data_IF_878849104654
#
_entry.id   IF_878849104654
#
_cell.length_a   1.000
_cell.length_b   1.000
_cell.length_c   1.000
_cell.angle_alpha   90.00
_cell.angle_beta   90.00
_cell.angle_gamma   90.00
#
_symmetry.space_group_name_H-M   'P 1'
#
loop_
_entity.id
_entity.type
_entity.pdbx_description
1 polymer ?
#
# COMPACT_ATOMS: atom_id res chain seq x y z
N UNK A 1 -4.59 27.64 -11.47
CA UNK A 1 -5.52 27.18 -10.85
C UNK A 1 -5.39 25.59 -10.90
N UNK A 2 -4.66 25.12 -10.00
CA UNK A 2 -3.90 23.88 -9.72
C UNK A 2 -4.74 22.60 -8.62
N UNK A 3 -5.53 23.16 -7.86
CA UNK A 3 -6.00 22.45 -6.66
C UNK A 3 -6.03 21.14 -6.95
N UNK A 4 -6.37 20.41 -8.03
CA UNK A 4 -7.19 19.49 -8.38
C UNK A 4 -6.62 18.14 -8.39
N UNK A 5 -5.24 18.58 -8.64
CA UNK A 5 -4.43 17.13 -9.04
C UNK A 5 -3.82 16.85 -7.68
N UNK A 6 -3.05 17.38 -6.84
CA UNK A 6 -2.84 17.39 -5.37
C UNK A 6 -3.70 16.43 -4.72
N UNK A 7 -5.21 16.90 -4.49
CA UNK A 7 -6.02 16.37 -4.12
C UNK A 7 -5.96 14.81 -4.10
N UNK A 8 -6.05 14.14 -5.51
CA UNK A 8 -6.20 12.90 -5.49
C UNK A 8 -5.32 12.04 -5.21
N UNK A 9 -3.76 12.58 -5.40
CA UNK A 9 -2.73 11.98 -4.57
C UNK A 9 -2.96 11.86 -3.25
N UNK A 10 -3.27 12.44 -2.34
CA UNK A 10 -3.62 12.76 -0.82
C UNK A 10 -4.87 11.39 -0.43
N UNK A 11 -6.02 11.11 -1.70
CA UNK A 11 -6.89 10.30 -1.39
C UNK A 11 -6.48 9.16 -1.35
N UNK A 12 -5.30 8.38 -1.92
CA UNK A 12 -4.82 7.07 -1.85
C UNK A 12 -4.19 6.88 -0.61
N UNK A 13 -3.14 7.67 -0.09
CA UNK A 13 -2.78 7.74 1.06
C UNK A 13 -3.60 7.45 2.39
N UNK A 14 -4.79 8.41 2.48
CA UNK A 14 -5.48 8.88 3.25
C UNK A 14 -6.95 7.57 3.14
N UNK A 15 -6.74 6.82 2.12
CA UNK A 15 -7.72 5.18 2.17
C UNK A 15 -6.77 4.51 2.42
N UNK A 16 -5.45 4.08 2.30
CA UNK A 16 -5.06 2.86 3.08
C UNK A 16 -4.53 3.32 4.74
N UNK A 17 -4.70 4.36 5.11
CA UNK A 17 -4.35 4.94 6.78
C UNK A 17 -5.97 4.63 6.82
N UNK A 18 -6.60 5.03 6.38
CA UNK A 18 -8.23 4.58 6.91
C UNK A 18 -8.49 3.30 7.46
N UNK A 19 -8.06 2.21 6.00
CA UNK A 19 -8.45 0.83 5.76
C UNK A 19 -7.51 0.36 6.47
N UNK A 20 -6.41 0.22 6.57
CA UNK A 20 -5.41 -0.68 7.23
C UNK A 20 -4.19 -0.57 8.01
N UNK A 21 -4.58 1.18 8.51
CA UNK A 21 -3.57 1.99 9.51
C UNK A 21 -2.40 2.09 9.34
N UNK A 22 -2.01 1.93 7.72
CA UNK A 22 -0.61 2.23 7.73
C UNK A 22 -0.49 3.51 7.01
N UNK A 23 0.57 4.12 8.00
CA UNK A 23 0.69 5.53 7.25
C UNK A 23 1.58 5.52 5.83
N UNK A 24 1.30 6.24 4.74
CA UNK A 24 1.95 5.94 3.60
C UNK A 24 3.12 7.39 3.85
N UNK A 25 4.11 7.36 3.35
CA UNK A 25 4.92 8.76 3.39
C UNK A 25 4.29 9.65 2.02
N UNK A 26 4.94 10.42 2.58
CA UNK A 26 4.36 11.65 1.22
C UNK A 26 4.65 11.71 0.36
N UNK A 27 6.79 11.45 0.26
CA UNK A 27 7.00 11.12 -0.84
C UNK A 27 8.27 10.28 -1.07
N UNK A 28 8.35 9.85 -1.62
CA UNK A 28 9.34 8.15 -1.65
C UNK A 28 10.28 8.51 -3.03
N UNK A 29 11.40 8.26 -2.90
CA UNK A 29 11.99 7.65 -4.04
C UNK A 29 12.05 6.37 -4.89
N UNK A 30 11.44 5.28 -3.88
CA UNK A 30 11.27 3.99 -4.24
C UNK A 30 9.82 3.64 -5.41
N UNK A 31 9.71 3.58 -6.51
CA UNK A 31 8.37 2.80 -7.06
C UNK A 31 7.45 1.66 -6.55
N UNK A 32 8.01 1.20 -5.24
CA UNK A 32 7.10 -0.05 -4.25
C UNK A 32 7.62 0.33 -2.79
N UNK A 33 6.55 0.41 -1.98
CA UNK A 33 6.61 -0.13 -0.79
C UNK A 33 5.44 -1.37 -0.09
N UNK A 34 6.07 -2.01 0.18
CA UNK A 34 5.95 -3.61 0.63
C UNK A 34 5.62 -3.37 2.38
N UNK A 35 3.98 -3.24 2.86
CA UNK A 35 3.76 -3.93 4.22
C UNK A 35 2.76 -4.84 4.23
N UNK A 36 3.37 -5.23 5.88
CA UNK A 36 2.75 -6.63 6.02
C UNK A 36 1.40 -6.24 7.16
N UNK A 37 0.39 -6.70 6.49
CA UNK A 37 -0.77 -6.50 7.39
C UNK A 37 -0.90 -7.39 8.61
N UNK A 38 -0.82 -8.55 8.48
CA UNK A 38 -0.80 -9.73 8.92
C UNK A 38 -0.63 -10.74 8.85
N UNK A 39 0.52 -11.59 9.89
CA UNK A 39 0.55 -13.14 9.85
C UNK A 39 0.01 -13.76 10.74
N UNK A 40 -0.52 -14.82 10.43
CA UNK A 40 -1.12 -16.01 11.11
C UNK A 40 -0.42 -17.33 11.11
N UNK A 41 -0.41 -18.11 12.04
CA UNK A 41 -0.32 -19.37 11.75
C UNK A 41 1.30 -19.85 11.45
N UNK A 42 1.62 -19.21 12.39
CA UNK A 42 3.46 -19.23 12.27
C UNK A 42 4.23 -18.33 11.21
N UNK A 43 3.41 -18.04 10.15
CA UNK A 43 4.10 -17.23 9.07
C UNK A 43 3.34 -18.21 7.63
N UNK A 44 2.95 -19.08 8.29
CA UNK A 44 1.27 -19.60 6.91
C UNK A 44 1.12 -18.79 6.08
N UNK A 45 0.08 -18.14 6.92
CA UNK A 45 -0.99 -17.17 6.12
C UNK A 45 -0.19 -15.83 6.11
N UNK A 46 -0.18 -14.92 4.75
CA UNK A 46 0.20 -13.35 5.29
C UNK A 46 -0.59 -12.79 4.62
N UNK A 47 -1.43 -11.51 4.75
CA UNK A 47 -1.49 -10.17 4.20
C UNK A 47 -0.29 -9.46 3.73
N UNK A 48 -0.39 -8.62 2.46
CA UNK A 48 0.88 -7.98 2.15
C UNK A 48 0.03 -6.65 1.59
N UNK A 49 -0.03 -5.58 1.64
CA UNK A 49 -0.19 -3.86 1.34
C UNK A 49 0.96 -3.63 0.30
N UNK A 50 0.91 -3.64 -1.25
CA UNK A 50 1.79 -3.21 -2.11
C UNK A 50 1.30 -1.83 -2.88
N UNK A 51 2.37 -0.71 -1.86
CA UNK A 51 1.78 0.57 -2.34
C UNK A 51 2.56 1.09 -3.61
N UNK A 52 2.25 1.26 -4.69
CA UNK A 52 3.23 2.04 -5.98
C UNK A 52 3.26 3.34 -6.20
N UNK A 53 4.38 3.99 -6.36
CA UNK A 53 4.63 5.30 -6.39
C UNK A 53 5.63 5.66 -8.12
N UNK A 54 4.72 6.88 -8.14
CA UNK A 54 5.32 7.45 -9.54
C UNK A 54 5.20 9.32 -8.89
N UNK A 55 6.40 9.67 -8.94
CA UNK A 55 7.56 10.95 -8.90
C UNK A 55 7.39 11.16 -7.35
N UNK A 56 7.35 9.66 -6.35
CA UNK A 56 7.17 10.44 -4.97
C UNK A 56 5.67 10.09 -4.46
N UNK A 57 4.70 9.96 -5.25
CA UNK A 57 3.18 10.30 -5.21
C UNK A 57 2.68 8.60 -5.09
N UNK A 58 2.15 8.31 -3.86
CA UNK A 58 1.00 6.61 -4.05
C UNK A 58 0.25 7.12 -5.34
N UNK A 59 0.13 6.05 -6.38
CA UNK A 59 -0.94 5.79 -7.23
C UNK A 59 -1.70 5.12 -6.97
N UNK A 60 -1.13 3.93 -6.83
CA UNK A 60 -2.02 2.62 -7.05
C UNK A 60 -2.18 1.78 -5.22
N UNK A 61 -2.43 1.02 -5.16
CA UNK A 61 -2.14 -0.02 -3.93
C UNK A 61 -2.68 -1.43 -4.09
N UNK A 62 -2.34 -2.76 -3.74
CA UNK A 62 -2.69 -3.86 -4.08
C UNK A 62 -2.86 -4.88 -2.63
N UNK A 63 -4.08 -5.65 -2.15
CA UNK A 63 -3.37 -6.72 -1.02
C UNK A 63 -3.32 -7.65 -1.81
N UNK A 64 -2.40 -8.43 -0.77
CA UNK A 64 -2.28 -9.95 -1.97
C UNK A 64 -2.29 -10.70 -0.22
N UNK A 65 -2.84 -11.70 -0.66
CA UNK A 65 -2.81 -13.19 0.29
C UNK A 65 -1.96 -14.33 0.10
N UNK A 66 -1.16 -14.80 1.12
CA UNK A 66 -0.06 -15.70 0.63
C UNK A 66 -0.27 -16.77 2.10
N UNK A 67 -0.24 -18.48 1.25
CA UNK A 67 0.42 -19.42 2.24
C UNK A 67 0.53 -19.99 1.50
N UNK A 68 1.53 -20.52 2.55
CA UNK A 68 2.96 -21.03 2.46
C UNK A 68 4.11 -20.14 1.45
N UNK A 69 3.96 -18.61 1.42
CA UNK A 69 4.40 -17.68 0.66
C UNK A 69 4.29 -17.99 -0.52
N UNK A 70 3.20 -18.79 -1.26
CA UNK A 70 2.32 -18.87 -2.36
C UNK A 70 1.37 -17.41 -2.44
N UNK A 71 1.43 -17.09 -3.38
CA UNK A 71 0.70 -15.76 -3.67
C UNK A 71 -0.91 -16.80 -4.10
N UNK A 72 -2.37 -16.58 -3.14
CA UNK A 72 -3.26 -16.71 -3.53
C UNK A 72 -4.25 -15.62 -4.49
N UNK A 73 -4.56 -16.11 -5.58
CA UNK A 73 -5.19 -15.42 -6.69
C UNK A 73 -6.86 -14.77 -6.07
#
# INVERSE_FOLDING_TARGET
MSLSKDNFLHLIAAEIEETYGVTIPEHTEKEELIYLLSRSFFGIYQKKLYVYFISGHAVDYRVHHFIFNGKIR
#
